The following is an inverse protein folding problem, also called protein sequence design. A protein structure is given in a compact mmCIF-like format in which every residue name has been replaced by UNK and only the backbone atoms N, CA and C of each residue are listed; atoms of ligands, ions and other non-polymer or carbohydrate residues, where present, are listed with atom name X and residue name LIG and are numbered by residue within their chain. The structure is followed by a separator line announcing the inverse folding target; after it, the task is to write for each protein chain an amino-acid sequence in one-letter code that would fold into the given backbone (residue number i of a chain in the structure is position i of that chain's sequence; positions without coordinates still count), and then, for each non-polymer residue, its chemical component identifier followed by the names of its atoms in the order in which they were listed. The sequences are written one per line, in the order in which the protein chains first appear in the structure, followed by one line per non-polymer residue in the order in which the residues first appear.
data_IF_893157591795
#
_entry.id   IF_893157591795
#
_cell.length_a   1.000
_cell.length_b   1.000
_cell.length_c   1.000
_cell.angle_alpha   90.00
_cell.angle_beta   90.00
_cell.angle_gamma   90.00
#
_symmetry.space_group_name_H-M   'P 1'
#
loop_
_entity.id
_entity.type
_entity.pdbx_description
1 polymer ?
#
# COMPACT_ATOMS: atom_id res chain seq x y z
N UNK A 1 -7.11 -11.13 6.03
CA UNK A 1 -6.26 -10.67 6.94
C UNK A 1 -4.74 -10.70 6.05
N UNK A 2 -4.62 -9.05 5.46
CA UNK A 2 -3.23 -9.17 5.35
C UNK A 2 -2.35 -9.42 5.61
N UNK A 3 -1.29 -10.37 5.52
CA UNK A 3 0.10 -11.09 6.43
C UNK A 3 0.58 -10.09 6.64
N UNK A 4 1.24 -9.82 7.67
CA UNK A 4 1.86 -8.20 8.01
C UNK A 4 3.38 -8.83 7.98
N UNK A 5 3.44 -10.15 7.90
CA UNK A 5 5.05 -10.62 8.06
C UNK A 5 5.31 -11.04 6.49
N UNK A 6 4.42 -11.39 5.85
CA UNK A 6 4.64 -11.52 4.49
C UNK A 6 4.77 -9.67 3.30
N UNK A 7 4.16 -8.98 4.44
CA UNK A 7 4.46 -7.52 3.52
C UNK A 7 5.62 -7.07 4.21
N UNK A 8 6.20 -7.49 5.17
CA UNK A 8 7.73 -6.73 5.68
C UNK A 8 8.72 -7.92 5.29
N UNK A 9 8.32 -9.01 4.48
CA UNK A 9 9.99 -9.54 3.93
C UNK A 9 9.46 -9.46 2.36
N UNK A 10 8.40 -9.19 1.68
CA UNK A 10 8.59 -8.93 0.47
C UNK A 10 8.92 -7.16 0.25
N UNK A 11 8.62 -6.39 1.24
CA UNK A 11 8.97 -4.96 1.61
C UNK A 11 10.82 -4.60 1.80
N UNK A 12 11.21 -5.65 2.56
CA UNK A 12 12.75 -6.14 2.81
C UNK A 12 13.90 -6.69 1.44
N UNK A 13 13.28 -7.18 0.84
CA UNK A 13 13.80 -7.89 -0.13
C UNK A 13 13.40 -6.74 -1.63
N UNK A 14 12.60 -6.02 -1.62
CA UNK A 14 12.07 -4.69 -2.81
C UNK A 14 13.36 -3.98 -2.17
N UNK A 15 13.76 -3.41 -1.17
CA UNK A 15 14.56 -2.58 -0.51
C UNK A 15 16.04 -3.08 -1.09
N UNK A 16 16.42 -4.28 -0.67
CA UNK A 16 17.65 -4.81 -0.44
C UNK A 16 18.10 -5.57 -1.99
N UNK A 17 17.10 -6.21 -3.37
CA UNK A 17 17.94 -6.37 -4.27
C UNK A 17 16.89 -5.84 -5.27
N UNK A 18 16.89 -4.48 -5.43
CA UNK A 18 15.87 -4.07 -6.25
C UNK A 18 16.34 -1.98 -5.94
N UNK A 19 17.02 -1.61 -4.57
CA UNK A 19 17.06 -0.52 -4.06
C UNK A 19 15.43 0.36 -4.36
N UNK A 20 14.48 -0.14 -4.00
CA UNK A 20 13.11 0.63 -3.83
C UNK A 20 12.74 1.02 -2.60
N UNK A 21 13.14 2.36 -2.30
CA UNK A 21 12.89 2.36 -1.19
C UNK A 21 11.25 1.93 -0.64
N UNK A 22 11.86 1.42 1.17
CA UNK A 22 10.07 0.95 1.69
C UNK A 22 9.07 1.70 1.60
N UNK A 23 8.94 3.28 1.16
CA UNK A 23 8.09 4.54 1.71
C UNK A 23 7.33 4.18 0.22
N UNK A 24 8.01 4.29 -0.96
CA UNK A 24 7.77 4.16 -2.25
C UNK A 24 6.96 3.32 -1.88
N UNK A 25 7.12 1.73 -1.80
CA UNK A 25 6.50 1.03 -2.43
C UNK A 25 5.15 0.80 -0.82
N UNK A 26 5.13 1.55 0.00
CA UNK A 26 3.85 1.73 0.85
C UNK A 26 2.62 2.84 0.34
N UNK A 27 3.33 3.73 -0.41
CA UNK A 27 2.03 5.03 -0.78
C UNK A 27 1.64 4.14 -2.25
N UNK A 28 2.83 3.65 -2.83
CA UNK A 28 2.24 2.51 -4.18
C UNK A 28 1.00 1.75 -3.65
N UNK A 29 1.06 1.06 -2.55
CA UNK A 29 0.02 -0.01 -2.27
C UNK A 29 -1.47 1.17 -1.89
N UNK A 30 -0.73 2.42 -1.20
CA UNK A 30 -2.06 2.88 -0.43
C UNK A 30 -2.73 3.14 -1.72
N UNK A 31 -2.09 4.13 -2.82
CA UNK A 31 -2.72 4.37 -3.95
C UNK A 31 -3.38 3.66 -4.87
N UNK A 32 -2.84 2.23 -4.84
CA UNK A 32 -3.40 0.58 -5.45
C UNK A 32 -4.92 0.64 -5.05
N UNK A 33 -4.97 0.72 -3.38
CA UNK A 33 -6.53 0.49 -2.19
C UNK A 33 -7.12 1.40 -2.68
N UNK A 34 -6.48 2.82 -2.51
CA UNK A 34 -7.62 3.95 -2.87
C UNK A 34 -8.26 3.58 -4.45
N UNK A 35 -7.69 3.47 -5.37
CA UNK A 35 -8.00 3.53 -7.22
C UNK A 35 -8.63 2.29 -7.06
N UNK A 36 -8.56 0.84 -6.02
CA UNK A 36 -9.25 -0.03 -6.01
C UNK A 36 -10.75 0.44 -6.07
N UNK A 37 -10.46 0.62 -4.40
CA UNK A 37 -11.89 1.21 -3.79
C UNK A 37 -12.51 2.80 -4.61
N UNK A 38 -12.19 3.50 -5.12
CA UNK A 38 -12.99 4.34 -5.79
C UNK A 38 -13.18 3.65 -7.40
N UNK A 39 -12.78 2.64 -7.86
CA UNK A 39 -13.69 2.11 -8.83
C UNK A 39 -14.74 1.10 -8.50
N UNK A 40 -14.70 0.73 -7.83
CA UNK A 40 -15.59 -0.03 -6.91
C UNK A 40 -16.97 0.64 -6.08
N UNK A 41 -16.61 1.54 -5.30
CA UNK A 41 -17.45 2.43 -4.68
C UNK A 41 -16.95 3.94 -4.53
N UNK A 42 -16.51 4.75 -5.65
CA UNK A 42 -16.38 6.00 -5.53
C UNK A 42 -17.41 6.67 -6.39
N UNK A 43 -17.38 7.87 -6.49
CA UNK A 43 -18.65 8.89 -7.42
C UNK A 43 -17.28 10.10 -7.79
N UNK A 44 -17.79 10.72 -8.87
CA UNK A 44 -17.20 11.09 -9.75
C UNK A 44 -17.37 12.92 -8.70
N UNK A 45 -16.01 12.95 -8.44
CA UNK A 45 -15.47 14.34 -7.84
C UNK A 45 -14.39 13.98 -6.36
N UNK A 46 -14.98 12.51 -6.01
CA UNK A 46 -14.34 11.67 -4.81
C UNK A 46 -13.10 11.98 -4.84
N UNK A 47 -12.02 12.79 -3.56
CA UNK A 47 -10.67 12.37 -3.93
C UNK A 47 -10.44 11.12 -2.64
N UNK A 48 -10.33 9.69 -2.98
CA UNK A 48 -9.60 9.28 -1.57
C UNK A 48 -8.65 8.58 -1.88
N UNK A 49 -8.15 8.80 -0.68
CA UNK A 49 -6.97 8.44 -0.30
C UNK A 49 -7.07 7.28 1.32
N UNK A 50 -6.13 6.10 0.89
CA UNK A 50 -5.68 5.10 1.74
C UNK A 50 -4.64 5.76 2.81
N UNK A 51 -4.50 5.42 3.86
CA UNK A 51 -3.39 5.43 4.76
C UNK A 51 -3.28 4.48 5.35
N UNK A 52 -1.83 3.59 4.80
CA UNK A 52 -1.40 2.14 5.55
C UNK A 52 -0.82 2.21 6.78
N UNK A 53 -1.00 1.95 7.97
CA UNK A 53 0.35 1.78 9.13
C UNK A 53 0.66 0.20 9.09
N UNK A 54 2.00 0.54 8.91
CA UNK A 54 2.75 -0.43 9.09
C UNK A 54 3.17 -1.51 10.37
N UNK A 55 2.47 -0.43 11.61
CA UNK A 55 2.92 -1.26 12.82
C UNK A 55 1.87 -1.73 13.24
N UNK A 56 0.17 -1.99 12.66
CA UNK A 56 -0.72 -2.38 12.47
C UNK A 56 -0.98 -3.17 12.11
N UNK A 57 -0.85 -2.73 10.87
CA UNK A 57 -1.53 -3.94 9.29
C UNK A 57 -2.37 -3.18 9.32
N UNK A 58 -2.87 -2.05 9.69
CA UNK A 58 -4.29 -1.40 8.93
C UNK A 58 -4.38 -0.51 7.72
#
# INVERSE_FOLDING_TARGET
MLDLKVINSVLSELEEDRGIPRESVIEAIGTSLATAYKKEYGRRGQGIRAKFDMATGT
#
